data_IF_968189349641
#
_entry.id   IF_968189349641
#
_cell.length_a   1.000
_cell.length_b   1.000
_cell.length_c   1.000
_cell.angle_alpha   90.00
_cell.angle_beta   90.00
_cell.angle_gamma   90.00
#
_symmetry.space_group_name_H-M   'P 1'
#
loop_
_entity.id
_entity.type
_entity.pdbx_description
1 polymer ?
#
# COMPACT_ATOMS: atom_id res chain seq x y z
N UNK A 1 -3.36 -27.08 22.45
CA UNK A 1 -2.53 -27.14 21.11
C UNK A 1 -3.13 -25.96 20.22
N UNK A 2 -2.58 -25.18 20.27
CA UNK A 2 -3.29 -23.49 20.41
C UNK A 2 -2.76 -22.79 19.32
N UNK A 3 -1.12 -23.09 19.00
CA UNK A 3 -0.77 -22.07 18.24
C UNK A 3 -0.70 -22.05 16.65
N UNK A 4 -1.25 -23.35 15.96
CA UNK A 4 -0.85 -23.52 14.50
C UNK A 4 -2.68 -23.08 14.43
N UNK A 5 -3.70 -23.64 15.00
CA UNK A 5 -5.37 -22.89 14.73
C UNK A 5 -5.40 -21.08 14.37
N UNK A 6 -4.56 -20.96 15.57
CA UNK A 6 -4.42 -18.83 15.38
C UNK A 6 -3.59 -18.83 14.36
N UNK A 7 -2.60 -19.45 13.97
CA UNK A 7 -1.82 -18.88 12.08
C UNK A 7 -2.72 -19.22 11.39
N UNK A 8 -3.78 -20.36 11.27
CA UNK A 8 -4.59 -20.83 10.42
C UNK A 8 -5.67 -19.87 10.18
N UNK A 9 -5.92 -19.62 11.28
CA UNK A 9 -7.61 -18.69 10.76
C UNK A 9 -6.89 -16.96 10.57
N UNK A 10 -5.93 -16.64 11.10
CA UNK A 10 -5.28 -15.45 10.21
C UNK A 10 -4.74 -15.72 9.22
N UNK A 11 -4.30 -17.00 8.70
CA UNK A 11 -3.73 -16.92 7.29
C UNK A 11 -4.72 -16.77 6.29
N UNK A 12 -6.39 -17.66 7.27
CA UNK A 12 -7.34 -17.35 6.02
C UNK A 12 -7.78 -16.30 6.00
N UNK A 13 -7.95 -15.29 7.04
CA UNK A 13 -8.24 -13.92 7.11
C UNK A 13 -7.70 -12.79 6.08
N UNK A 14 -5.91 -13.55 6.14
CA UNK A 14 -5.25 -12.77 5.19
C UNK A 14 -5.33 -12.55 3.50
N UNK A 15 -5.49 -14.10 3.44
CA UNK A 15 -5.86 -14.47 1.95
C UNK A 15 -7.62 -14.18 1.62
N UNK A 16 -8.01 -14.45 2.30
CA UNK A 16 -9.51 -13.37 1.97
C UNK A 16 -9.38 -11.90 1.64
N UNK A 17 -8.67 -11.33 2.47
CA UNK A 17 -8.30 -9.97 2.41
C UNK A 17 -7.66 -9.57 1.44
N UNK A 18 -6.93 -10.18 1.28
CA UNK A 18 -5.85 -10.14 -0.38
C UNK A 18 -6.83 -10.42 -1.51
N UNK A 19 -7.79 -11.41 -1.70
CA UNK A 19 -8.60 -11.64 -2.75
C UNK A 19 -9.47 -10.70 -2.80
N UNK A 20 -10.21 -10.28 -1.79
CA UNK A 20 -11.40 -8.86 -2.26
C UNK A 20 -10.23 -7.43 -2.48
N UNK A 21 -9.01 -7.18 -1.57
CA UNK A 21 -8.49 -6.09 -2.86
C UNK A 21 -8.17 -6.36 -4.07
N UNK A 22 -7.71 -7.73 -4.60
CA UNK A 22 -7.84 -7.95 -5.94
C UNK A 22 -8.75 -7.60 -6.84
N UNK A 23 -9.96 -7.74 -6.03
CA UNK A 23 -11.17 -7.76 -6.78
C UNK A 23 -11.53 -6.18 -6.97
N UNK A 24 -11.11 -5.52 -5.91
CA UNK A 24 -11.77 -4.28 -6.04
C UNK A 24 -10.82 -3.04 -6.71
N UNK A 25 -9.49 -3.91 -6.87
CA UNK A 25 -8.12 -3.07 -8.09
C UNK A 25 -8.84 -3.29 -9.40
N UNK A 26 -9.10 -4.41 -9.62
CA UNK A 26 -9.69 -4.86 -10.70
C UNK A 26 -11.32 -4.20 -11.39
N UNK A 27 -11.80 -3.94 -10.39
CA UNK A 27 -13.45 -3.04 -10.58
C UNK A 27 -13.63 -1.55 -10.07
N UNK A 28 -12.09 -1.13 -9.50
CA UNK A 28 -12.70 0.01 -9.16
C UNK A 28 -12.89 1.31 -10.05
N UNK A 29 -12.02 1.07 -11.38
CA UNK A 29 -12.13 1.50 -12.58
C UNK A 29 -13.53 1.99 -13.48
N UNK A 30 -14.55 0.87 -12.84
CA UNK A 30 -16.20 0.77 -13.14
C UNK A 30 -16.78 1.86 -12.80
N UNK A 31 -16.82 2.13 -11.54
CA UNK A 31 -16.74 3.08 -10.19
C UNK A 31 -16.41 4.19 -9.80
N UNK A 32 -16.27 5.26 -10.68
CA UNK A 32 -15.39 6.31 -10.91
C UNK A 32 -16.45 7.25 -9.99
N UNK A 33 -17.03 7.16 -8.98
CA UNK A 33 -18.55 7.84 -8.63
C UNK A 33 -18.88 7.15 -7.50
N UNK A 34 -18.92 6.08 -7.16
CA UNK A 34 -20.05 5.18 -6.38
C UNK A 34 -18.87 3.64 -5.71
N UNK A 35 -18.07 4.52 -4.39
CA UNK A 35 -17.66 3.45 -3.91
C UNK A 35 -18.42 2.92 -2.92
N UNK A 36 -19.63 2.95 -2.48
CA UNK A 36 -20.71 2.20 -1.74
C UNK A 36 -20.96 0.60 -2.58
N UNK A 37 -21.12 0.85 -4.17
CA UNK A 37 -21.74 -0.24 -4.78
C UNK A 37 -20.73 -0.94 -5.08
N UNK A 38 -19.20 -0.53 -5.07
CA UNK A 38 -18.21 -1.30 -5.16
C UNK A 38 -17.55 -2.12 -3.76
N UNK A 39 -17.78 -1.83 -2.71
CA UNK A 39 -18.28 -1.97 -1.53
C UNK A 39 -19.35 -3.51 -1.67
N UNK A 40 -20.26 -3.08 -1.62
CA UNK A 40 -21.47 -4.29 -1.50
C UNK A 40 -21.15 -5.54 -2.13
N UNK A 41 -20.86 -5.06 -3.76
CA UNK A 41 -20.24 -6.35 -4.77
C UNK A 41 -19.42 -7.03 -4.03
N UNK A 42 -18.10 -6.16 -3.90
CA UNK A 42 -16.66 -7.27 -3.48
C UNK A 42 -17.35 -8.08 -1.96
N UNK A 43 -18.08 -7.51 -1.20
CA UNK A 43 -18.94 -8.53 -0.18
C UNK A 43 -19.83 -9.13 -0.62
N UNK A 44 -20.36 -9.53 -1.79
CA UNK A 44 -21.13 -10.44 -2.19
C UNK A 44 -20.15 -11.18 -3.19
N UNK A 45 -18.83 -11.15 -3.63
CA UNK A 45 -17.87 -11.58 -4.11
C UNK A 45 -17.57 -12.95 -3.40
N UNK A 46 -16.94 -12.03 -2.21
CA UNK A 46 -16.67 -13.36 -0.57
C UNK A 46 -17.28 -13.80 -0.19
N UNK A 47 -18.89 -13.46 -0.14
CA UNK A 47 -19.65 -14.53 0.33
C UNK A 47 -19.74 -15.36 -0.61
N UNK A 48 -20.66 -14.94 -1.78
CA UNK A 48 -21.41 -15.89 -2.78
C UNK A 48 -20.58 -16.90 -3.63
N UNK A 49 -18.90 -16.09 -3.82
CA UNK A 49 -17.74 -16.88 -4.78
C UNK A 49 -16.90 -17.90 -3.72
N UNK A 50 -16.28 -17.47 -2.70
CA UNK A 50 -15.53 -17.72 -2.12
C UNK A 50 -15.93 -18.32 -0.51
N UNK A 51 -16.93 -18.25 -0.64
CA UNK A 51 -17.90 -19.22 0.85
C UNK A 51 -17.88 -18.69 2.20
N UNK A 52 -16.78 -16.98 2.35
CA UNK A 52 -16.60 -16.44 3.36
C UNK A 52 -18.00 -15.92 4.09
N UNK A 53 -17.43 -16.31 5.02
CA UNK A 53 -19.25 -15.74 6.10
C UNK A 53 -19.42 -14.66 6.47
N UNK A 54 -20.43 -14.28 6.46
CA UNK A 54 -21.16 -13.02 5.86
C UNK A 54 -20.79 -11.97 7.14
N UNK A 55 -20.37 -12.52 8.16
CA UNK A 55 -20.30 -11.59 9.42
C UNK A 55 -18.91 -11.18 9.22
N UNK A 56 -18.03 -11.62 8.67
CA UNK A 56 -16.46 -11.77 8.43
C UNK A 56 -16.18 -10.98 7.25
N UNK A 57 -16.91 -11.01 5.91
CA UNK A 57 -16.69 -10.25 4.67
C UNK A 57 -16.62 -8.47 5.01
N UNK A 58 -17.62 -7.93 5.65
CA UNK A 58 -17.69 -6.63 5.77
C UNK A 58 -16.69 -6.33 6.21
N UNK A 59 -16.21 -6.85 7.21
CA UNK A 59 -15.07 -6.60 7.60
C UNK A 59 -13.54 -6.56 6.74
N UNK A 60 -13.57 -7.38 6.34
CA UNK A 60 -12.39 -8.23 5.47
C UNK A 60 -12.26 -7.17 3.93
N UNK A 61 -13.35 -6.80 3.43
CA UNK A 61 -13.67 -5.78 2.62
C UNK A 61 -13.02 -4.49 2.70
N UNK A 62 -13.48 -3.86 4.11
CA UNK A 62 -13.27 -2.67 4.65
C UNK A 62 -11.78 -2.63 5.08
N UNK A 63 -10.99 -3.44 5.34
CA UNK A 63 -9.58 -3.59 5.67
C UNK A 63 -9.13 -3.42 4.23
N UNK A 64 -9.12 -4.30 2.86
CA UNK A 64 -9.02 -3.91 1.47
C UNK A 64 -8.97 -2.77 1.32
N UNK A 65 -10.63 -1.97 0.86
CA UNK A 65 -10.68 -0.88 1.36
C UNK A 65 -9.33 0.02 1.32
N UNK A 66 -9.32 0.20 2.69
CA UNK A 66 -8.63 0.80 3.63
C UNK A 66 -7.09 0.48 2.61
N UNK A 67 -6.44 -0.58 2.25
CA UNK A 67 -5.28 -0.82 1.95
C UNK A 67 -5.66 -0.37 0.11
N UNK A 68 -6.49 -0.28 -0.26
CA UNK A 68 -6.78 0.30 -1.99
C UNK A 68 -6.74 1.20 -1.89
N UNK A 69 -6.67 1.77 -1.27
CA UNK A 69 -6.55 3.77 -0.51
C UNK A 69 -5.41 4.39 0.19
N UNK A 70 -4.66 3.26 0.53
CA UNK A 70 -3.03 4.01 0.72
C UNK A 70 -2.41 3.76 -0.50
N UNK A 71 -2.75 2.35 -1.55
CA UNK A 71 -2.38 2.44 -2.89
C UNK A 71 -2.40 3.27 -3.53
N UNK A 72 -3.71 4.00 -3.85
CA UNK A 72 -3.87 5.38 -4.25
C UNK A 72 -2.92 6.37 -3.98
N UNK A 73 -2.45 6.82 -2.86
CA UNK A 73 -1.61 7.82 -2.10
C UNK A 73 -0.16 7.52 -1.94
N UNK A 74 0.79 7.46 -3.24
CA UNK A 74 2.14 7.52 -3.20
C UNK A 74 2.69 7.71 -1.82
N UNK A 75 3.31 7.03 -1.50
CA UNK A 75 4.44 7.42 -0.53
C UNK A 75 5.71 7.53 -0.86
N UNK A 76 6.07 9.04 -0.85
CA UNK A 76 7.35 8.90 -1.91
C UNK A 76 8.09 9.03 -0.40
N UNK A 77 9.21 8.21 -0.68
CA UNK A 77 10.42 8.35 0.29
C UNK A 77 11.60 9.28 -0.41
N UNK A 78 12.29 9.50 0.59
CA UNK A 78 13.78 10.10 -0.26
C UNK A 78 15.06 9.68 0.87
N UNK A 79 15.72 9.29 -0.12
CA UNK A 79 16.89 8.22 0.33
C UNK A 79 18.26 9.92 -0.46
N UNK A 80 18.59 9.86 0.62
CA UNK A 80 20.21 10.81 0.54
C UNK A 80 21.01 9.98 0.37
N UNK A 81 21.28 8.80 1.16
CA UNK A 81 22.43 7.83 1.10
C UNK A 81 22.88 7.65 -0.64
N UNK A 82 22.94 8.49 -1.67
CA UNK A 82 23.77 8.13 -3.09
C UNK A 82 24.96 8.37 -3.06
N UNK A 83 25.57 7.57 -3.72
CA UNK A 83 26.91 7.64 -4.04
C UNK A 83 27.31 9.57 -4.82
N UNK A 84 26.63 9.51 -5.24
CA UNK A 84 26.34 11.24 -5.65
C UNK A 84 25.87 12.31 -4.79
N UNK A 85 26.78 13.29 -4.47
CA UNK A 85 25.97 14.01 -2.96
C UNK A 85 25.14 15.38 -4.18
N UNK A 86 25.43 15.47 -5.29
CA UNK A 86 24.09 15.92 -5.93
C UNK A 86 22.88 15.59 -6.30
N UNK A 87 22.59 14.40 -5.97
CA UNK A 87 21.16 13.74 -6.07
C UNK A 87 20.68 12.95 -4.85
N UNK A 88 19.31 12.89 -4.72
CA UNK A 88 18.55 12.22 -4.13
C UNK A 88 17.72 11.16 -5.13
N UNK A 89 17.74 9.56 -4.12
CA UNK A 89 16.63 8.96 -4.87
C UNK A 89 15.07 9.17 -4.15
N UNK A 90 14.37 9.62 -5.43
CA UNK A 90 12.85 9.09 -4.87
C UNK A 90 12.48 7.92 -4.89
N UNK A 91 11.62 7.24 -3.79
CA UNK A 91 11.76 6.01 -3.73
C UNK A 91 9.85 5.71 -4.00
N UNK A 92 9.54 5.35 -4.85
CA UNK A 92 7.61 4.71 -4.71
C UNK A 92 7.99 3.69 -3.34
N UNK A 93 7.92 4.01 -2.26
CA UNK A 93 7.49 2.85 -1.13
C UNK A 93 6.62 1.22 -1.71
N UNK A 94 5.70 1.45 -2.49
CA UNK A 94 4.73 0.58 -3.04
C UNK A 94 5.47 -0.41 -4.16
N UNK A 95 5.41 0.46 -5.03
CA UNK A 95 6.52 -0.44 -6.14
C UNK A 95 7.79 -1.07 -6.13
N UNK A 96 8.53 0.25 -4.88
CA UNK A 96 10.03 -0.16 -4.86
C UNK A 96 11.04 0.23 -5.81
N UNK A 97 10.38 1.15 -7.09
CA UNK A 97 10.85 2.19 -7.72
C UNK A 97 11.66 3.54 -7.65
N UNK A 98 12.83 3.33 -8.13
CA UNK A 98 13.81 4.76 -7.26
C UNK A 98 13.83 5.39 -8.31
N UNK A 99 13.75 6.73 -8.75
CA UNK A 99 14.35 7.75 -9.39
C UNK A 99 15.30 8.37 -9.06
N UNK A 100 16.45 9.17 -9.87
CA UNK A 100 17.34 9.58 -9.38
C UNK A 100 16.91 11.25 -10.06
N UNK A 101 16.71 12.48 -8.58
CA UNK A 101 16.41 13.90 -9.10
C UNK A 101 17.75 14.49 -8.46
N UNK A 102 18.25 15.30 -9.26
CA UNK A 102 19.15 16.46 -8.45
C UNK A 102 18.59 17.04 -7.25
N UNK A 103 19.63 17.16 -6.20
CA UNK A 103 18.76 18.32 -4.90
C UNK A 103 18.14 19.68 -5.21
N UNK A 104 18.73 20.42 -6.45
CA UNK A 104 18.10 21.25 -6.67
C UNK A 104 16.55 22.04 -7.03
N UNK A 105 15.79 20.42 -7.08
CA UNK A 105 15.11 20.64 -7.66
C UNK A 105 13.57 20.07 -5.96
N UNK A 106 14.46 19.15 -5.15
CA UNK A 106 14.10 19.62 -4.17
C UNK A 106 13.64 20.80 -3.42
N UNK A 107 12.62 21.12 -2.63
CA UNK A 107 12.45 22.45 -1.76
C UNK A 107 12.84 22.47 -0.39
N UNK A 108 13.98 23.27 0.03
CA UNK A 108 14.57 23.53 0.74
C UNK A 108 14.27 22.51 2.08
N UNK A 109 12.92 22.05 2.47
CA UNK A 109 12.70 21.50 3.77
C UNK A 109 12.85 20.14 3.36
N UNK A 110 12.98 19.87 2.41
CA UNK A 110 13.21 18.07 1.46
C UNK A 110 14.62 18.27 1.21
N UNK A 111 15.90 18.77 1.89
CA UNK A 111 17.11 18.63 1.71
C UNK A 111 17.85 18.12 2.58
N UNK A 112 18.54 17.36 2.41
CA UNK A 112 19.21 16.78 3.45
C UNK A 112 19.43 17.44 4.64
N UNK A 113 19.49 17.15 6.02
CA UNK A 113 20.52 17.53 7.14
C UNK A 113 21.03 17.87 7.06
N UNK A 114 21.54 19.61 7.59
CA UNK A 114 23.54 19.47 7.57
C UNK A 114 24.54 18.40 8.08
N UNK A 115 23.81 17.44 8.75
CA UNK A 115 24.57 16.30 9.88
C UNK A 115 24.77 15.11 8.78
N UNK A 116 23.89 15.56 7.57
CA UNK A 116 24.11 13.84 6.66
C UNK A 116 25.12 14.29 5.91
N UNK A 117 25.24 16.20 5.25
CA UNK A 117 26.00 16.47 3.82
C UNK A 117 27.48 16.59 4.63
N UNK A 118 27.65 16.24 6.07
CA UNK A 118 29.26 16.52 6.70
C UNK A 118 29.44 15.39 6.50
N UNK A 119 28.82 14.23 6.48
CA UNK A 119 29.33 12.63 6.71
C UNK A 119 30.12 12.29 5.15
N UNK A 120 29.60 12.57 3.95
CA UNK A 120 29.95 12.67 2.47
C UNK A 120 31.11 13.37 1.97
N UNK A 121 32.00 13.59 3.09
CA UNK A 121 32.82 14.75 2.72
C UNK A 121 34.24 14.36 3.09
N UNK A 122 33.96 12.74 3.04
CA UNK A 122 35.55 12.37 3.51
C UNK A 122 35.90 10.69 2.19
#
# INVERSE_FOLDING_TARGET
MNVSTINDAQEYRASMQRAALTFLQRHQGEHLTDDGHLFERAVGYLVNSLEVPAFMADRLVHLAMGELECLKRPVIGIDYGTTDVTRVALINFFSGEAVLIPLRHLPARLQPPAALAAAATH
#
